data_IF_862076546168
#
_entry.id   IF_862076546168
#
_cell.length_a   1.000
_cell.length_b   1.000
_cell.length_c   1.000
_cell.angle_alpha   90.00
_cell.angle_beta   90.00
_cell.angle_gamma   90.00
#
_symmetry.space_group_name_H-M   'P 1'
#
loop_
_entity.id
_entity.type
_entity.pdbx_description
1 polymer ?
#
# COMPACT_ATOMS: atom_id res chain seq x y z
N UNK A 1 2.92 14.82 9.11
CA UNK A 1 3.01 15.83 9.52
C UNK A 1 1.00 16.79 8.82
N UNK A 2 0.18 17.56 9.58
CA UNK A 2 -0.95 17.77 9.66
C UNK A 2 -0.98 18.97 8.16
N UNK A 3 -1.40 18.48 7.21
CA UNK A 3 -1.57 19.62 6.82
C UNK A 3 -2.91 20.77 6.85
N UNK A 4 -2.67 22.17 7.17
CA UNK A 4 -4.14 22.78 7.24
C UNK A 4 -4.68 23.60 6.19
N UNK A 5 -6.27 23.14 5.63
CA UNK A 5 -6.69 24.03 4.99
C UNK A 5 -7.72 25.16 5.55
N UNK A 6 -7.42 26.21 5.44
CA UNK A 6 -8.29 27.30 5.86
C UNK A 6 -9.62 27.29 4.20
N UNK A 7 -10.72 26.64 4.94
CA UNK A 7 -11.61 26.97 3.73
C UNK A 7 -12.57 28.22 4.35
N UNK A 8 -11.96 29.47 3.66
CA UNK A 8 -12.97 30.20 2.51
C UNK A 8 -14.04 29.92 1.94
N UNK A 9 -14.79 29.02 2.56
CA UNK A 9 -16.28 28.86 1.58
C UNK A 9 -17.11 28.94 2.78
N UNK A 10 -17.93 29.97 2.82
CA UNK A 10 -19.75 30.33 3.38
C UNK A 10 -19.96 29.73 2.13
N UNK A 11 -19.96 28.20 2.34
CA UNK A 11 -21.48 27.77 1.61
C UNK A 11 -22.39 27.03 2.34
N UNK A 12 -23.76 27.57 2.49
CA UNK A 12 -24.72 27.40 3.15
C UNK A 12 -24.84 25.88 3.19
N UNK A 13 -24.55 24.93 3.82
CA UNK A 13 -25.29 23.63 3.78
C UNK A 13 -26.79 23.60 4.79
N UNK A 14 -27.85 23.07 4.24
CA UNK A 14 -29.32 23.45 5.02
C UNK A 14 -28.68 22.18 5.86
N UNK A 15 -29.48 22.36 7.61
CA UNK A 15 -29.76 21.72 8.16
C UNK A 15 -30.79 20.81 8.12
N UNK A 16 -30.19 19.46 7.90
CA UNK A 16 -31.25 18.16 8.17
C UNK A 16 -29.84 17.26 7.38
N UNK A 17 -29.76 15.72 8.14
CA UNK A 17 -29.37 14.40 7.37
C UNK A 17 -27.64 14.66 8.36
N UNK A 18 -27.10 14.51 9.46
CA UNK A 18 -25.83 14.32 10.10
C UNK A 18 -25.63 12.88 10.00
N UNK A 19 -26.37 12.19 9.04
CA UNK A 19 -26.14 10.49 9.15
C UNK A 19 -26.59 10.76 7.72
N UNK A 20 -25.88 10.72 6.90
CA UNK A 20 -25.30 9.79 5.14
C UNK A 20 -24.25 10.53 4.84
N UNK A 21 -23.83 9.07 4.60
CA UNK A 21 -22.95 8.61 2.93
C UNK A 21 -22.40 10.20 2.11
N UNK A 22 -21.56 10.66 2.85
CA UNK A 22 -20.74 11.76 2.05
C UNK A 22 -19.10 11.56 2.94
N UNK A 23 -18.56 10.91 1.39
CA UNK A 23 -16.79 10.29 1.86
C UNK A 23 -16.16 11.64 1.77
N UNK A 24 -16.51 12.45 2.73
CA UNK A 24 -15.76 14.03 3.48
C UNK A 24 -14.43 13.07 3.82
N UNK A 25 -13.37 12.95 3.19
CA UNK A 25 -11.79 13.19 3.39
C UNK A 25 -11.34 14.18 4.50
N UNK A 26 -12.14 14.91 5.12
CA UNK A 26 -11.55 15.92 5.53
C UNK A 26 -12.87 15.70 7.12
N UNK A 27 -12.02 16.71 8.56
CA UNK A 27 -13.18 16.51 9.32
C UNK A 27 -12.96 17.95 9.59
N UNK A 28 -14.67 18.39 9.70
CA UNK A 28 -14.71 19.87 10.48
C UNK A 28 -14.92 19.94 11.90
N UNK A 29 -13.42 20.55 12.38
CA UNK A 29 -13.72 20.82 14.16
C UNK A 29 -13.92 22.04 14.14
N UNK A 30 -14.57 22.24 15.50
CA UNK A 30 -14.77 23.89 16.03
C UNK A 30 -13.82 23.90 16.81
N UNK A 31 -13.17 25.32 16.72
CA UNK A 31 -11.96 25.85 17.79
C UNK A 31 -12.78 26.22 19.42
N UNK A 32 -13.51 25.32 19.98
CA UNK A 32 -13.74 25.21 21.55
C UNK A 32 -12.85 24.85 22.20
N UNK A 33 -12.61 26.28 22.89
CA UNK A 33 -11.82 25.90 24.67
C UNK A 33 -13.16 25.24 25.38
N UNK A 34 -12.86 23.93 25.35
CA UNK A 34 -13.59 23.05 26.34
C UNK A 34 -14.56 23.35 26.71
N UNK A 35 -15.64 22.87 25.97
CA UNK A 35 -17.12 22.00 26.85
C UNK A 35 -16.87 20.49 26.47
N UNK A 36 -17.13 19.74 27.74
CA UNK A 36 -17.82 18.31 27.79
C UNK A 36 -19.01 18.07 27.57
N UNK A 37 -19.72 17.68 26.62
CA UNK A 37 -21.34 17.61 27.09
C UNK A 37 -22.20 16.86 25.51
N UNK A 38 -22.84 15.86 26.28
CA UNK A 38 -23.08 15.16 25.45
C UNK A 38 -24.90 16.17 25.10
N UNK A 39 -24.79 16.04 23.37
CA UNK A 39 -26.10 16.32 23.28
C UNK A 39 -25.97 16.97 21.81
N UNK A 40 -26.38 16.66 20.90
CA UNK A 40 -26.59 17.64 19.30
C UNK A 40 -27.40 18.47 19.31
N UNK A 41 -26.65 19.86 19.97
CA UNK A 41 -27.56 21.23 19.49
C UNK A 41 -26.56 21.22 18.69
N UNK A 42 -27.22 21.75 17.20
CA UNK A 42 -26.91 22.30 16.41
C UNK A 42 -25.91 23.90 16.59
N UNK A 43 -24.41 24.15 15.92
CA UNK A 43 -24.21 25.12 16.10
C UNK A 43 -24.56 26.75 15.62
N UNK A 44 -25.19 27.67 16.22
CA UNK A 44 -26.03 28.48 16.03
C UNK A 44 -25.53 29.92 14.82
N UNK A 45 -25.91 30.00 13.93
CA UNK A 45 -25.77 30.98 12.68
C UNK A 45 -24.57 32.08 13.24
N UNK A 46 -24.93 32.89 14.53
CA UNK A 46 -24.20 33.59 14.61
C UNK A 46 -22.75 33.28 15.36
N UNK A 47 -22.56 32.16 15.94
CA UNK A 47 -21.65 31.32 16.68
C UNK A 47 -20.95 30.78 15.23
N UNK A 48 -21.37 30.33 13.90
CA UNK A 48 -20.79 30.10 12.97
C UNK A 48 -20.46 31.08 12.07
N UNK A 49 -20.47 32.47 12.62
CA UNK A 49 -19.88 33.53 12.04
C UNK A 49 -18.93 34.12 12.49
N UNK A 50 -18.81 33.69 14.13
CA UNK A 50 -17.76 34.58 14.60
C UNK A 50 -16.39 33.00 15.23
N UNK A 51 -16.97 31.76 14.63
CA UNK A 51 -15.99 30.74 14.73
C UNK A 51 -15.58 30.50 14.07
N UNK A 52 -14.14 30.51 13.48
CA UNK A 52 -13.56 29.80 12.01
C UNK A 52 -13.75 28.38 12.41
N UNK A 53 -14.40 27.78 11.28
CA UNK A 53 -14.48 26.37 10.93
C UNK A 53 -13.13 25.54 10.82
N UNK A 54 -12.54 24.52 11.03
CA UNK A 54 -11.37 24.41 10.39
C UNK A 54 -11.51 22.60 10.21
N UNK A 55 -11.37 22.90 8.88
CA UNK A 55 -10.89 21.14 8.31
C UNK A 55 -9.76 21.12 8.14
N UNK A 56 -10.11 19.75 9.32
CA UNK A 56 -8.50 18.97 9.16
C UNK A 56 -8.85 17.54 8.52
N UNK A 57 -7.71 17.43 7.48
CA UNK A 57 -6.92 16.15 6.52
C UNK A 57 -7.30 14.57 7.67
N UNK A 58 -8.50 14.05 6.95
CA UNK A 58 -8.56 12.24 7.50
C UNK A 58 -7.22 11.72 6.41
N UNK A 59 -6.44 10.95 8.00
CA UNK A 59 -5.96 9.97 6.73
C UNK A 59 -6.79 9.00 6.44
N UNK A 60 -6.70 8.68 5.27
CA UNK A 60 -7.43 7.17 5.06
C UNK A 60 -6.89 5.97 5.26
N UNK A 61 -5.59 6.03 4.88
CA UNK A 61 -4.65 5.20 5.02
C UNK A 61 -4.05 4.40 6.42
N UNK A 62 -4.99 5.37 7.78
CA UNK A 62 -4.67 5.17 8.51
C UNK A 62 -5.98 4.46 9.59
N UNK A 63 -6.90 4.24 8.78
CA UNK A 63 -8.03 3.10 8.61
C UNK A 63 -8.29 1.83 9.43
N UNK A 64 -7.41 1.12 9.35
CA UNK A 64 -6.78 -0.36 9.76
C UNK A 64 -7.31 -1.03 8.54
N UNK A 65 -7.47 -0.32 7.30
CA UNK A 65 -7.71 -1.18 6.41
C UNK A 65 -6.97 -1.23 4.99
N UNK A 66 -5.73 0.40 5.21
CA UNK A 66 -5.38 0.54 3.79
C UNK A 66 -6.18 2.11 3.27
N UNK A 67 -6.92 2.11 3.68
CA UNK A 67 -7.89 3.12 3.18
C UNK A 67 -8.77 2.16 2.24
N UNK A 68 -8.70 0.77 1.93
CA UNK A 68 -9.47 -0.12 0.80
C UNK A 68 -8.36 -0.12 -0.28
N UNK A 69 -7.17 0.29 -0.57
CA UNK A 69 -6.36 -0.18 -1.34
C UNK A 69 -6.17 -1.80 -1.36
N UNK A 70 -5.99 -2.47 -2.77
CA UNK A 70 -5.29 -3.64 -2.79
C UNK A 70 -4.12 -3.71 -1.85
N UNK A 71 -4.11 -5.30 -1.05
CA UNK A 71 -3.62 -5.95 -0.11
C UNK A 71 -2.01 -5.92 -0.28
N UNK A 72 -1.09 -5.66 0.07
CA UNK A 72 0.26 -5.46 -0.54
C UNK A 72 0.37 -4.52 -1.23
N UNK A 73 -0.40 -3.14 -1.25
CA UNK A 73 -0.15 -1.82 -1.72
C UNK A 73 -0.26 -0.72 -0.86
N UNK A 74 0.87 0.50 -1.51
CA UNK A 74 0.81 1.45 -0.68
C UNK A 74 -0.27 1.74 -1.07
N UNK A 75 -0.90 2.45 0.21
CA UNK A 75 -2.04 3.79 0.91
C UNK A 75 -0.70 5.47 0.98
N UNK A 76 -1.08 6.06 -0.17
CA UNK A 76 -0.81 7.44 -0.39
C UNK A 76 -1.65 8.56 0.34
N UNK A 77 -1.87 9.39 1.85
CA UNK A 77 -2.35 10.04 1.96
C UNK A 77 -2.40 11.77 1.27
N UNK A 78 -3.30 12.30 0.98
CA UNK A 78 -3.04 13.42 -0.04
C UNK A 78 -4.74 13.90 0.91
N UNK A 79 -4.22 15.34 0.50
CA UNK A 79 -5.03 16.24 0.99
C UNK A 79 -6.46 16.50 0.54
N UNK A 80 -7.64 16.17 1.62
CA UNK A 80 -8.43 16.48 1.37
C UNK A 80 -9.10 14.59 0.04
N UNK A 81 -8.21 13.96 0.17
CA UNK A 81 -8.49 11.95 -0.19
C UNK A 81 -7.03 11.17 -0.05
N UNK A 82 -7.35 10.31 -0.93
CA UNK A 82 -6.04 9.41 -0.73
C UNK A 82 -5.60 8.83 -2.05
N UNK A 83 -4.52 8.03 -2.30
CA UNK A 83 -4.46 7.24 -3.59
C UNK A 83 -3.43 6.28 -3.29
N UNK A 84 -4.02 4.92 -4.09
CA UNK A 84 -3.90 3.84 -4.22
C UNK A 84 -2.32 3.72 -4.74
N UNK A 85 -1.13 3.22 -3.93
CA UNK A 85 0.07 3.01 -5.18
C UNK A 85 0.41 2.17 -6.08
N UNK A 86 1.75 1.96 -6.18
CA UNK A 86 2.18 0.32 -6.49
C UNK A 86 2.12 -0.25 -5.55
N UNK A 87 2.21 -1.92 -5.54
CA UNK A 87 2.45 -2.83 -4.66
C UNK A 87 3.34 -2.45 -3.62
N UNK A 88 3.75 -3.26 -2.32
CA UNK A 88 4.94 -3.04 -2.00
C UNK A 88 5.97 -3.81 -2.19
N UNK A 89 7.26 -3.36 -1.79
CA UNK A 89 8.43 -4.18 -1.73
C UNK A 89 7.97 -5.79 -2.31
N UNK A 90 8.48 -6.46 -3.15
CA UNK A 90 8.61 -7.89 -3.08
C UNK A 90 7.12 -8.60 -3.27
N UNK A 91 6.04 -7.54 -4.06
CA UNK A 91 4.84 -7.74 -4.67
C UNK A 91 4.93 -7.02 -6.02
N UNK A 92 3.95 -7.64 -7.10
CA UNK A 92 3.87 -7.08 -8.43
C UNK A 92 2.54 -7.28 -9.08
N UNK A 93 2.07 -6.35 -9.09
CA UNK A 93 0.66 -6.36 -10.39
C UNK A 93 0.14 -4.94 -9.78
N UNK A 94 -1.41 -4.52 -9.76
CA UNK A 94 -1.48 -3.59 -9.74
C UNK A 94 -3.11 -3.15 -8.87
N UNK A 95 -3.67 -2.61 -8.71
CA UNK A 95 -4.93 -2.26 -8.09
C UNK A 95 -6.71 -3.07 -8.74
N UNK A 96 -6.17 -3.52 -9.49
CA UNK A 96 -7.23 -3.82 -10.51
C UNK A 96 -6.72 -5.41 -10.66
N UNK A 97 -5.51 -6.21 -10.53
CA UNK A 97 -5.62 -7.78 -10.54
C UNK A 97 -4.99 -7.83 -9.52
N UNK A 98 -4.81 -7.41 -8.40
CA UNK A 98 -4.12 -7.88 -6.97
C UNK A 98 -2.37 -7.28 -6.88
N UNK A 99 -2.43 -7.65 -5.81
CA UNK A 99 -0.66 -7.71 -5.77
C UNK A 99 0.22 -8.82 -5.29
N UNK A 100 0.91 -9.63 -6.20
CA UNK A 100 1.31 -10.85 -5.77
C UNK A 100 2.57 -11.20 -5.38
N UNK A 101 3.49 -12.00 -4.91
CA UNK A 101 4.57 -12.05 -4.54
C UNK A 101 5.06 -12.26 -6.05
N UNK A 102 6.35 -11.26 -6.06
CA UNK A 102 6.83 -11.46 -7.54
C UNK A 102 7.70 -12.31 -7.21
N UNK A 103 7.34 -13.09 -9.16
CA UNK A 103 7.83 -14.52 -9.52
C UNK A 103 9.15 -14.67 -9.28
N UNK A 104 9.48 -15.74 -8.31
CA UNK A 104 11.09 -15.99 -8.27
C UNK A 104 11.54 -15.95 -6.87
N UNK A 105 10.53 -14.46 -6.37
CA UNK A 105 10.79 -14.34 -4.80
C UNK A 105 10.09 -15.26 -3.73
N UNK A 106 11.74 -15.99 -2.62
CA UNK A 106 11.60 -16.55 -1.84
C UNK A 106 10.98 -15.76 -0.57
N UNK A 107 10.59 -16.62 0.74
CA UNK A 107 9.90 -16.17 2.00
C UNK A 107 10.70 -15.01 2.71
N UNK A 108 12.42 -15.47 2.37
CA UNK A 108 13.21 -14.50 2.93
C UNK A 108 13.71 -13.68 2.20
N UNK A 109 13.14 -13.28 1.44
CA UNK A 109 13.77 -12.24 0.25
C UNK A 109 14.44 -12.40 -0.79
N UNK A 110 15.00 -13.43 -1.00
CA UNK A 110 15.92 -14.27 -1.95
C UNK A 110 14.82 -14.00 -3.42
N UNK A 111 15.78 -13.70 -4.55
CA UNK A 111 15.05 -13.58 -5.52
C UNK A 111 15.63 -14.27 -6.61
N UNK A 112 14.96 -15.40 -7.23
CA UNK A 112 15.47 -16.25 -7.88
C UNK A 112 14.90 -15.82 -9.15
N UNK A 113 15.83 -16.90 -10.38
CA UNK A 113 15.39 -16.75 -12.13
C UNK A 113 13.84 -16.70 -12.00
N UNK A 114 12.84 -16.40 -12.55
CA UNK A 114 11.88 -16.84 -13.30
C UNK A 114 11.66 -18.29 -13.67
N UNK A 115 12.24 -19.37 -14.06
CA UNK A 115 12.43 -20.20 -13.97
C UNK A 115 13.17 -21.29 -12.92
N UNK A 116 13.15 -20.74 -11.99
CA UNK A 116 13.71 -21.25 -10.72
C UNK A 116 12.67 -21.69 -9.96
N UNK A 117 12.87 -22.15 -8.40
CA UNK A 117 12.30 -22.38 -7.44
C UNK A 117 13.05 -22.41 -6.35
N UNK A 118 12.41 -22.24 -5.36
CA UNK A 118 12.58 -21.43 -3.75
C UNK A 118 12.52 -22.91 -2.96
N UNK A 119 13.76 -23.37 -2.53
CA UNK A 119 14.15 -24.53 -1.91
C UNK A 119 14.52 -24.14 -0.03
N UNK A 120 14.17 -24.83 0.36
CA UNK A 120 14.56 -24.85 1.66
C UNK A 120 15.92 -25.78 2.27
N UNK A 121 17.38 -25.42 1.82
CA UNK A 121 17.86 -26.48 2.22
C UNK A 121 17.81 -26.92 3.74
N UNK A 122 17.64 -28.29 4.02
CA UNK A 122 17.63 -28.68 5.53
C UNK A 122 19.09 -28.43 6.17
N UNK A 123 19.21 -27.79 7.02
CA UNK A 123 20.24 -27.28 7.57
C UNK A 123 21.13 -25.85 7.68
N UNK A 124 20.34 -25.25 6.43
CA UNK A 124 19.94 -23.43 6.60
C UNK A 124 19.12 -22.65 7.06
N UNK A 125 19.06 -21.50 7.38
CA UNK A 125 17.93 -21.00 7.61
C UNK A 125 17.89 -19.58 6.32
N UNK A 126 18.12 -20.13 4.94
CA UNK A 126 18.10 -19.44 3.60
C UNK A 126 17.48 -20.62 2.49
N UNK A 127 16.85 -19.67 2.05
CA UNK A 127 16.36 -20.08 0.64
C UNK A 127 17.57 -20.59 -0.51
N UNK A 128 17.43 -21.61 -1.07
CA UNK A 128 18.38 -21.51 -2.25
C UNK A 128 17.76 -21.64 -3.25
N UNK A 129 18.00 -20.93 -4.57
CA UNK A 129 17.12 -21.05 -5.89
C UNK A 129 17.87 -22.28 -6.87
N UNK A 130 16.81 -23.15 -7.34
CA UNK A 130 17.35 -24.06 -7.77
C UNK A 130 16.11 -24.08 -9.04
N UNK A 131 17.33 -24.04 -10.32
CA UNK A 131 16.42 -24.20 -11.85
C UNK A 131 15.66 -25.18 -12.20
N UNK A 132 13.93 -24.95 -12.56
CA UNK A 132 13.32 -26.01 -12.67
C UNK A 132 13.76 -27.36 -13.89
N UNK A 133 13.09 -28.25 -13.73
CA UNK A 133 13.18 -28.83 -14.84
C UNK A 133 13.12 -28.66 -15.97
N UNK A 134 13.80 -29.03 -17.22
CA UNK A 134 14.34 -28.24 -17.99
C UNK A 134 15.37 -26.69 -18.54
N UNK A 135 15.78 -26.59 -16.80
CA UNK A 135 16.43 -25.81 -17.07
C UNK A 135 17.61 -25.74 -16.22
N UNK A 136 19.05 -24.81 -16.63
CA UNK A 136 20.30 -25.68 -16.07
C UNK A 136 20.72 -24.01 -15.44
N UNK A 137 21.70 -23.94 -13.99
CA UNK A 137 22.00 -22.79 -14.05
C UNK A 137 22.78 -22.68 -11.95
N UNK A 138 22.77 -21.30 -11.76
CA UNK A 138 22.95 -21.00 -10.10
C UNK A 138 22.19 -20.84 -9.57
N UNK A 139 20.80 -21.13 -10.41
CA UNK A 139 19.36 -20.55 -9.79
C UNK A 139 18.90 -18.90 -9.67
N UNK A 140 19.97 -18.24 -9.90
CA UNK A 140 19.84 -17.23 -9.91
C UNK A 140 19.46 -16.20 -11.70
N UNK A 141 20.20 -17.27 -12.65
CA UNK A 141 20.51 -16.96 -13.90
C UNK A 141 19.80 -18.67 -14.43
N UNK A 142 18.58 -18.74 -15.21
CA UNK A 142 18.10 -20.31 -15.44
C UNK A 142 18.49 -19.99 -17.04
N UNK A 143 19.17 -20.52 -17.44
CA UNK A 143 19.79 -21.48 -19.39
C UNK A 143 18.57 -22.53 -20.05
N UNK A 144 18.12 -22.69 -20.83
CA UNK A 144 17.23 -23.70 -21.01
C UNK A 144 18.10 -24.91 -20.60
N UNK A 145 18.01 -25.86 -20.66
CA UNK A 145 19.04 -27.49 -20.75
C UNK A 145 17.96 -28.61 -21.45
N UNK A 146 18.35 -29.20 -22.50
CA UNK A 146 17.81 -30.07 -23.54
C UNK A 146 17.35 -31.16 -22.86
N UNK A 147 18.42 -31.30 -22.55
CA UNK A 147 19.07 -33.25 -22.41
C UNK A 147 19.24 -33.39 -21.12
N UNK A 148 18.57 -32.39 -20.11
CA UNK A 148 18.73 -32.57 -18.75
C UNK A 148 19.47 -33.03 -17.60
N UNK A 149 20.67 -32.61 -18.26
CA UNK A 149 22.06 -33.21 -17.84
C UNK A 149 22.54 -32.01 -16.76
N UNK A 150 21.97 -31.50 -16.19
CA UNK A 150 22.32 -29.93 -15.05
C UNK A 150 23.12 -29.14 -15.50
N UNK A 151 23.18 -29.05 -17.09
CA UNK A 151 23.87 -27.84 -17.73
C UNK A 151 23.51 -27.12 -18.64
N UNK A 152 23.55 -25.93 -19.05
CA UNK A 152 22.72 -24.90 -19.50
C UNK A 152 23.28 -25.08 -21.25
N UNK A 153 22.44 -25.38 -22.52
CA UNK A 153 22.83 -25.42 -23.87
C UNK A 153 23.48 -24.37 -23.47
N UNK A 154 23.79 -22.78 -23.61
CA UNK A 154 24.38 -21.89 -23.99
C UNK A 154 25.09 -21.21 -22.61
N UNK A 155 26.23 -20.89 -22.42
CA UNK A 155 27.02 -20.41 -21.21
C UNK A 155 26.14 -19.15 -20.51
N UNK A 156 26.13 -18.97 -19.49
CA UNK A 156 25.55 -18.08 -18.84
C UNK A 156 26.18 -17.04 -18.10
N UNK A 157 25.80 -15.85 -17.82
CA UNK A 157 26.39 -14.88 -17.47
C UNK A 157 26.52 -15.29 -15.51
N UNK A 158 27.81 -16.20 -15.68
CA UNK A 158 27.87 -16.79 -13.99
C UNK A 158 28.19 -15.48 -13.39
N UNK A 159 27.32 -15.11 -12.24
CA UNK A 159 27.69 -13.67 -11.75
C UNK A 159 28.46 -13.75 -10.18
N UNK A 160 29.39 -14.93 -10.09
CA UNK A 160 30.22 -15.48 -9.20
C UNK A 160 31.40 -14.58 -8.88
N UNK A 161 31.19 -13.40 -8.05
CA UNK A 161 32.33 -12.68 -7.07
C UNK A 161 32.91 -13.84 -7.11
N UNK A 162 34.50 -13.63 -7.11
CA UNK A 162 35.84 -14.79 -6.54
C UNK A 162 36.02 -13.44 -5.63
#
# INVERSE_FOLDING_TARGET
>A
MRNRLEASFAKTLPSSNILSEHRSWLSMRTVSTRLHGRDIQGVGLEYARSVRQLCLDINECDDGRNGGCVENSQCVNTMGSFNCGECIEGFVGNQTHGCHPHPGMCPDGTICDGNAECELRRGLARYQCRCRVGWAGDGKTCGPDRDLDGWPDSVLACTGEM
#
